data_IF_587998860428
#
_entry.id   IF_587998860428
#
_cell.length_a   1.000
_cell.length_b   1.000
_cell.length_c   1.000
_cell.angle_alpha   90.00
_cell.angle_beta   90.00
_cell.angle_gamma   90.00
#
_symmetry.space_group_name_H-M   'P 1'
#
loop_
_entity.id
_entity.type
_entity.pdbx_description
1 polymer ?
#
# COMPACT_ATOMS: atom_id res chain seq x y z
N UNK A 1 -0.08 -9.47 -0.75
CA UNK A 1 0.97 -9.86 -0.21
C UNK A 1 1.99 -9.58 -0.98
N UNK A 2 3.35 -9.26 -0.22
CA UNK A 2 5.05 -9.26 -0.26
C UNK A 2 5.48 -10.48 -0.28
N UNK A 3 6.72 -10.29 -1.28
CA UNK A 3 7.52 -11.19 -1.31
C UNK A 3 8.41 -11.75 -0.63
N UNK A 4 8.98 -10.93 0.37
CA UNK A 4 9.62 -11.29 1.73
C UNK A 4 8.38 -11.81 2.94
N UNK A 5 9.14 -12.55 3.12
CA UNK A 5 8.56 -13.42 5.20
C UNK A 5 8.19 -12.53 6.07
N UNK A 6 7.30 -12.60 6.48
CA UNK A 6 6.98 -11.29 7.74
C UNK A 6 7.00 -12.41 8.68
N UNK A 7 7.74 -11.90 9.69
CA UNK A 7 8.12 -12.69 10.90
C UNK A 7 7.93 -12.01 12.26
N UNK A 8 7.64 -10.94 11.75
CA UNK A 8 7.29 -9.74 13.51
C UNK A 8 6.12 -8.72 13.19
N UNK A 9 5.83 -8.38 14.22
CA UNK A 9 4.44 -7.36 14.19
C UNK A 9 5.39 -6.13 13.46
N UNK A 10 6.61 -5.71 13.88
CA UNK A 10 7.31 -4.82 13.61
C UNK A 10 7.28 -5.15 12.24
N UNK A 11 7.76 -5.85 11.14
CA UNK A 11 7.84 -6.27 9.99
C UNK A 11 6.10 -6.03 9.23
N UNK A 12 4.93 -5.96 9.87
CA UNK A 12 3.95 -5.58 9.20
C UNK A 12 3.50 -4.45 9.57
N UNK A 13 4.73 -3.58 10.32
CA UNK A 13 4.30 -2.18 10.98
C UNK A 13 4.79 -1.42 9.89
N UNK A 14 6.44 -1.69 9.68
CA UNK A 14 7.38 -1.26 8.58
C UNK A 14 6.68 -1.38 7.42
N UNK A 15 5.85 -2.55 6.57
CA UNK A 15 5.41 -2.84 5.32
C UNK A 15 3.73 -1.35 5.24
N UNK A 16 2.97 -1.89 6.42
CA UNK A 16 1.77 -1.14 6.42
C UNK A 16 2.04 0.32 6.34
N UNK A 17 2.64 0.92 7.55
CA UNK A 17 2.84 2.16 8.01
C UNK A 17 3.94 3.17 7.30
N UNK A 18 4.93 2.65 7.25
CA UNK A 18 5.96 2.74 6.08
C UNK A 18 6.33 2.87 4.47
N UNK A 19 6.15 1.61 4.03
CA UNK A 19 5.94 1.36 2.68
C UNK A 19 4.66 1.68 1.84
N UNK A 20 3.57 1.11 2.27
CA UNK A 20 2.08 1.34 2.10
C UNK A 20 1.78 2.78 2.39
N UNK A 21 2.01 3.56 3.78
CA UNK A 21 1.74 4.71 4.46
C UNK A 21 0.32 4.59 4.51
N UNK A 22 -0.20 3.53 5.25
CA UNK A 22 -1.07 3.50 6.35
C UNK A 22 -1.28 4.33 7.19
N UNK A 23 -1.80 4.92 8.27
CA UNK A 23 -1.84 5.80 9.25
C UNK A 23 -1.71 4.79 10.46
N UNK A 24 -0.54 5.10 11.40
CA UNK A 24 0.10 4.47 12.26
C UNK A 24 -0.93 4.29 13.61
N UNK A 25 -2.00 5.21 13.80
CA UNK A 25 -2.78 5.03 14.53
C UNK A 25 -3.74 3.80 13.84
N UNK A 26 -4.21 3.86 12.68
CA UNK A 26 -5.43 2.84 12.06
C UNK A 26 -4.75 1.36 12.69
N UNK A 27 -3.20 1.56 12.15
CA UNK A 27 -2.29 0.24 12.17
C UNK A 27 -2.19 -0.27 13.59
N UNK A 28 -2.56 0.07 14.63
CA UNK A 28 -2.93 -0.07 16.57
C UNK A 28 -4.11 -0.26 16.59
N UNK A 29 -5.12 0.50 15.82
CA UNK A 29 -6.21 0.44 16.56
C UNK A 29 -7.33 -0.48 15.76
N UNK A 30 -7.69 -0.90 14.31
CA UNK A 30 -8.51 -1.65 13.62
C UNK A 30 -7.73 -3.32 13.29
N UNK A 31 -8.47 -3.90 13.16
CA UNK A 31 -8.27 -5.18 13.21
C UNK A 31 -7.62 -5.21 11.88
N UNK A 32 -6.48 -6.42 11.56
CA UNK A 32 -5.18 -6.66 10.23
C UNK A 32 -6.07 -6.92 9.41
N UNK A 33 -7.45 -7.52 9.21
CA UNK A 33 -8.12 -7.39 7.69
C UNK A 33 -8.69 -6.20 7.34
N UNK A 34 -9.06 -4.85 8.02
CA UNK A 34 -9.18 -3.68 7.74
C UNK A 34 -8.15 -3.38 7.06
N UNK A 35 -6.85 -4.06 7.78
CA UNK A 35 -5.61 -2.97 7.03
C UNK A 35 -4.82 -3.42 5.77
N UNK A 36 -5.30 -4.41 5.86
CA UNK A 36 -5.51 -5.28 4.49
C UNK A 36 -5.97 -4.78 3.52
N UNK A 37 -7.35 -4.43 3.86
CA UNK A 37 -8.46 -3.76 2.63
C UNK A 37 -7.96 -2.79 2.48
N UNK A 38 -7.58 -1.80 3.19
CA UNK A 38 -6.47 -0.25 3.00
C UNK A 38 -5.68 -0.66 2.09
N UNK A 39 -4.68 -1.04 2.46
CA UNK A 39 -3.19 -1.49 1.68
C UNK A 39 -3.99 -2.02 0.39
N UNK A 40 -4.92 -3.13 0.44
CA UNK A 40 -5.32 -3.62 -1.50
C UNK A 40 -5.61 -2.24 -1.93
N UNK A 41 -6.37 -1.58 -1.83
CA UNK A 41 -7.77 -0.39 -2.40
C UNK A 41 -6.35 0.98 -2.40
N UNK A 42 -5.70 1.20 -1.90
CA UNK A 42 -4.56 2.06 -2.19
C UNK A 42 -3.14 1.29 -2.96
N UNK A 43 -3.17 0.65 -3.15
CA UNK A 43 -2.05 0.14 -4.04
C UNK A 43 -2.85 -0.13 -5.62
N UNK A 44 -4.13 -0.19 -5.59
CA UNK A 44 -4.82 -0.55 -6.61
C UNK A 44 -5.24 1.18 -7.40
N UNK A 45 -5.12 1.99 -6.69
CA UNK A 45 -5.40 3.51 -6.59
C UNK A 45 -4.21 4.47 -7.67
N UNK A 46 -3.03 3.73 -6.72
CA UNK A 46 -1.64 4.52 -7.38
C UNK A 46 -1.05 3.61 -8.89
N UNK A 47 -1.33 2.07 -8.33
CA UNK A 47 -0.97 1.70 -10.25
C UNK A 47 -1.97 2.14 -10.74
N UNK A 48 -2.64 2.39 -10.72
CA UNK A 48 -4.12 3.17 -11.90
C UNK A 48 -3.77 4.72 -12.29
N UNK A 49 -3.26 5.26 -11.19
CA UNK A 49 -2.98 6.73 -11.28
C UNK A 49 -1.00 7.06 -12.47
N UNK A 50 -0.37 5.73 -11.50
CA UNK A 50 0.91 5.33 -12.55
C UNK A 50 0.52 5.31 -13.97
N UNK A 51 -0.33 4.32 -14.03
CA UNK A 51 -1.20 3.76 -15.56
C UNK A 51 -1.33 4.94 -16.50
N UNK A 52 -2.17 5.67 -15.55
CA UNK A 52 -2.87 7.03 -16.16
C UNK A 52 -1.81 7.74 -16.66
N UNK A 53 -0.94 8.56 -15.62
CA UNK A 53 0.46 9.36 -16.17
C UNK A 53 1.16 9.01 -16.93
N UNK A 54 1.50 7.63 -16.91
CA UNK A 54 2.51 6.80 -18.49
C UNK A 54 1.73 6.80 -19.24
N UNK A 55 0.30 6.92 -19.70
CA UNK A 55 -0.12 6.83 -20.86
C UNK A 55 -0.29 8.52 -21.84
N UNK A 56 -0.55 9.57 -20.29
CA UNK A 56 -0.45 10.33 -21.03
C UNK A 56 0.54 11.10 -21.65
N UNK A 57 2.00 10.35 -20.87
CA UNK A 57 3.55 11.00 -21.06
C UNK A 57 4.15 10.50 -22.01
N UNK A 58 3.22 8.90 -22.84
CA UNK A 58 3.03 8.60 -24.12
C UNK A 58 3.55 8.96 -25.14
N UNK A 59 1.78 9.77 -25.08
CA UNK A 59 1.15 10.86 -25.79
C UNK A 59 1.66 12.26 -26.24
N UNK A 60 2.43 12.68 -25.22
CA UNK A 60 2.90 13.77 -25.37
C UNK A 60 4.37 13.96 -26.41
N UNK A 61 5.16 12.56 -26.25
CA UNK A 61 6.47 12.12 -27.12
C UNK A 61 5.58 12.20 -28.55
#
# INVERSE_FOLDING_TARGET
MPKFEIDSVEDLHAYYVYIIGINDFDFWHLPIQTIHIMAENKTAIESFMNHEEEKQAKKKR
#
